data_IF_643843296860
#
_entry.id   IF_643843296860
#
_cell.length_a   1.000
_cell.length_b   1.000
_cell.length_c   1.000
_cell.angle_alpha   90.00
_cell.angle_beta   90.00
_cell.angle_gamma   90.00
#
_symmetry.space_group_name_H-M   'P 1'
#
loop_
_entity.id
_entity.type
_entity.pdbx_description
1 polymer ?
#
# COMPACT_ATOMS: atom_id res chain seq x y z
N UNK A 1 12.67 19.66 2.00
CA UNK A 1 12.33 20.09 3.10
C UNK A 1 12.84 20.60 4.48
N UNK A 2 12.43 21.01 5.56
CA UNK A 2 13.30 21.66 6.64
C UNK A 2 12.45 20.72 7.37
N UNK A 3 13.90 20.09 8.72
CA UNK A 3 13.12 18.91 9.55
C UNK A 3 11.71 19.60 10.01
N UNK A 4 11.72 21.20 10.23
CA UNK A 4 10.57 22.07 10.76
C UNK A 4 9.11 21.01 10.00
N UNK A 5 9.51 21.31 8.61
CA UNK A 5 8.17 21.16 7.82
C UNK A 5 8.02 19.39 8.06
N UNK A 6 8.69 18.99 8.10
CA UNK A 6 8.65 17.14 8.19
C UNK A 6 7.92 17.18 9.69
N UNK A 7 8.41 17.89 10.59
CA UNK A 7 7.81 17.71 11.55
C UNK A 7 6.19 17.50 11.37
N UNK A 8 6.06 19.49 11.09
CA UNK A 8 4.52 19.70 11.20
C UNK A 8 3.58 18.70 9.87
N UNK A 9 4.41 18.08 9.08
CA UNK A 9 4.08 16.96 8.30
C UNK A 9 3.65 15.66 8.77
N UNK A 10 4.19 15.13 9.37
CA UNK A 10 4.07 13.76 10.26
C UNK A 10 3.09 14.01 11.71
N UNK A 11 3.05 15.17 12.44
CA UNK A 11 1.86 15.50 12.92
C UNK A 11 0.77 15.59 12.58
N UNK A 12 0.30 16.09 11.16
CA UNK A 12 -1.13 15.95 10.79
C UNK A 12 -1.10 15.06 9.74
N UNK A 13 -0.40 14.37 9.67
CA UNK A 13 -0.47 12.70 9.04
C UNK A 13 -1.46 12.10 10.44
N UNK A 14 -0.83 12.35 11.39
CA UNK A 14 -1.09 11.45 12.30
C UNK A 14 -2.34 11.92 13.15
N UNK A 15 -2.52 13.00 13.45
CA UNK A 15 -4.43 13.82 13.75
C UNK A 15 -4.65 13.07 12.56
N UNK A 16 -4.89 13.64 11.07
CA UNK A 16 -5.56 13.14 10.38
C UNK A 16 -6.06 11.70 10.07
N UNK A 17 -5.43 11.12 10.48
CA UNK A 17 -5.51 9.01 10.76
C UNK A 17 -5.89 8.66 11.90
N UNK A 18 -5.71 9.57 12.72
CA UNK A 18 -6.76 9.31 14.25
C UNK A 18 -8.13 9.74 14.10
N UNK A 19 -8.03 10.82 13.46
CA UNK A 19 -9.82 11.43 13.26
C UNK A 19 -10.70 10.43 11.99
N UNK A 20 -9.56 9.96 10.56
CA UNK A 20 -10.24 8.86 10.14
C UNK A 20 -10.61 8.11 10.41
N UNK A 21 -9.79 7.20 11.24
CA UNK A 21 -10.24 6.07 11.97
C UNK A 21 -11.35 6.11 13.23
N UNK A 22 -11.64 7.53 13.77
CA UNK A 22 -12.75 7.62 14.75
C UNK A 22 -13.73 7.27 13.62
N UNK A 23 -13.72 8.35 12.60
CA UNK A 23 -14.55 8.60 11.57
C UNK A 23 -15.20 6.94 10.60
N UNK A 24 -14.12 6.62 10.78
CA UNK A 24 -14.51 4.82 9.76
C UNK A 24 -14.82 4.12 10.65
N UNK A 25 -14.44 3.59 11.69
CA UNK A 25 -14.73 3.13 12.78
C UNK A 25 -16.16 2.44 12.98
N UNK A 26 -17.62 2.80 13.04
CA UNK A 26 -18.37 1.98 12.49
C UNK A 26 -18.79 1.68 11.15
N UNK A 27 -17.90 2.05 10.30
CA UNK A 27 -18.03 1.84 9.11
C UNK A 27 -17.29 0.43 8.72
N UNK A 28 -15.93 0.50 9.88
CA UNK A 28 -15.24 -1.21 10.11
C UNK A 28 -15.98 -1.97 10.52
N UNK A 29 -16.55 -2.01 11.88
CA UNK A 29 -17.44 -2.33 12.12
C UNK A 29 -18.50 -3.54 10.97
N UNK A 30 -19.36 -2.68 10.20
CA UNK A 30 -20.28 -3.19 9.63
C UNK A 30 -19.26 -4.13 8.34
N UNK A 31 -18.26 -3.72 8.19
CA UNK A 31 -16.97 -4.47 6.88
C UNK A 31 -16.86 -5.53 7.71
N UNK A 32 -16.31 -5.11 9.40
CA UNK A 32 -15.65 -6.85 9.75
C UNK A 32 -16.91 -7.89 10.24
N UNK A 33 -18.07 -7.58 10.41
CA UNK A 33 -19.14 -8.58 10.05
C UNK A 33 -19.46 -8.77 9.31
N UNK A 34 -19.67 -8.13 7.61
CA UNK A 34 -20.05 -8.79 6.61
C UNK A 34 -18.52 -10.08 6.14
N UNK A 35 -17.66 -9.28 6.76
CA UNK A 35 -16.03 -10.15 6.30
C UNK A 35 -16.44 -11.53 6.89
N UNK A 36 -16.94 -11.19 8.18
CA UNK A 36 -17.08 -12.81 9.32
C UNK A 36 -17.82 -13.62 8.54
N UNK A 37 -19.40 -13.30 7.92
CA UNK A 37 -20.31 -13.88 7.29
C UNK A 37 -19.88 -14.90 5.92
N UNK A 38 -19.40 -13.61 5.32
CA UNK A 38 -18.74 -14.15 3.72
C UNK A 38 -17.24 -14.88 3.51
N UNK A 39 -16.15 -14.06 4.25
CA UNK A 39 -14.75 -14.68 4.15
C UNK A 39 -14.59 -16.33 5.06
N UNK A 40 -15.36 -16.38 5.92
CA UNK A 40 -15.23 -17.69 6.98
C UNK A 40 -14.37 -17.50 7.67
N UNK A 41 -13.54 -18.76 8.48
CA UNK A 41 -12.69 -19.39 8.92
C UNK A 41 -11.14 -18.51 8.34
N UNK A 42 -10.80 -18.04 9.18
CA UNK A 42 -8.98 -16.87 9.31
C UNK A 42 -9.40 -15.51 10.27
N UNK A 43 -7.75 -15.08 10.20
CA UNK A 43 -8.20 -13.85 10.18
C UNK A 43 -8.21 -12.89 9.56
N UNK A 44 -9.09 -11.51 10.14
CA UNK A 44 -9.70 -10.56 9.63
C UNK A 44 -8.55 -9.25 9.01
N UNK A 45 -7.37 -9.13 9.61
CA UNK A 45 -6.37 -8.82 8.85
C UNK A 45 -5.56 -9.44 8.28
N UNK A 46 -4.96 -8.96 7.62
CA UNK A 46 -4.07 -9.73 6.52
C UNK A 46 -2.73 -9.12 6.64
N UNK A 47 -1.57 -9.61 7.22
CA UNK A 47 -0.35 -8.65 7.56
C UNK A 47 1.03 -9.80 6.25
N UNK A 48 1.38 -8.16 5.92
CA UNK A 48 2.64 -8.56 4.93
C UNK A 48 3.89 -7.52 5.16
N UNK A 49 4.92 -8.32 5.16
CA UNK A 49 6.10 -7.26 5.07
C UNK A 49 6.56 -6.66 4.01
N UNK A 50 7.07 -4.81 4.49
CA UNK A 50 7.29 -3.95 3.36
C UNK A 50 8.32 -3.76 3.64
N UNK A 51 8.92 -2.75 2.34
CA UNK A 51 10.40 -2.18 2.35
C UNK A 51 9.77 -0.72 2.78
N UNK A 52 9.71 0.35 4.16
CA UNK A 52 9.86 1.46 4.66
C UNK A 52 11.27 2.32 4.69
N UNK A 53 11.27 3.81 5.07
CA UNK A 53 11.70 4.48 5.44
C UNK A 53 13.34 3.67 5.69
N UNK A 54 14.13 4.40 4.72
CA UNK A 54 15.67 4.07 4.91
C UNK A 54 15.58 2.17 4.79
N UNK A 55 15.49 2.00 3.93
CA UNK A 55 15.49 0.65 3.85
C UNK A 55 14.71 -0.26 4.79
N UNK A 56 14.14 0.11 5.67
CA UNK A 56 13.92 -0.81 7.10
C UNK A 56 12.52 -1.72 7.11
N UNK A 57 12.82 -2.63 6.67
CA UNK A 57 11.12 -3.44 6.90
C UNK A 57 10.51 -3.36 7.75
N UNK A 58 8.91 -3.11 7.54
CA UNK A 58 8.04 -3.06 8.29
C UNK A 58 6.55 -4.15 7.72
N UNK A 59 5.67 -4.24 9.10
CA UNK A 59 4.56 -4.95 8.44
C UNK A 59 3.06 -4.02 8.35
N UNK A 60 3.04 -3.88 7.16
CA UNK A 60 1.76 -3.07 6.71
C UNK A 60 0.16 -4.33 6.93
N UNK A 61 -0.90 -3.02 7.26
CA UNK A 61 -1.91 -4.38 7.89
C UNK A 61 -2.96 -3.69 6.66
N UNK A 62 -3.81 -4.54 6.43
CA UNK A 62 -4.67 -4.83 5.02
C UNK A 62 -6.13 -5.63 5.96
N UNK A 63 -6.94 -5.44 5.27
CA UNK A 63 -8.65 -6.34 5.33
C UNK A 63 -7.80 -7.58 4.39
N UNK A 64 -8.08 -8.45 4.77
CA UNK A 64 -8.68 -9.95 3.74
C UNK A 64 -9.05 -9.57 2.75
N UNK A 65 -8.61 -10.04 1.82
CA UNK A 65 -9.64 -10.11 0.43
C UNK A 65 -9.52 -11.45 -0.15
N UNK A 66 -8.65 -12.09 -0.24
CA UNK A 66 -8.26 -13.39 -0.60
C UNK A 66 -8.80 -14.47 0.61
N UNK A 67 -9.06 -16.09 -0.26
CA UNK A 67 -9.20 -17.13 0.72
C UNK A 67 -7.67 -17.62 1.10
N UNK A 68 -7.93 -17.93 2.19
CA UNK A 68 -6.68 -18.56 2.97
C UNK A 68 -6.19 -19.87 2.84
N UNK A 69 -5.27 -20.47 1.78
CA UNK A 69 -4.75 -21.87 1.27
C UNK A 69 -3.34 -22.23 1.83
N UNK A 70 -3.43 -21.21 2.80
CA UNK A 70 -2.18 -21.98 3.57
C UNK A 70 -0.90 -21.46 3.22
N UNK A 71 -0.24 -21.16 1.87
CA UNK A 71 0.88 -21.00 1.07
C UNK A 71 0.24 -19.34 0.53
N UNK A 72 0.91 -18.39 1.94
CA UNK A 72 0.89 -17.08 0.98
C UNK A 72 1.34 -16.17 0.57
N UNK A 73 3.43 -16.78 0.71
CA UNK A 73 4.17 -16.60 0.49
C UNK A 73 4.89 -16.13 -0.76
N UNK A 74 4.14 -16.79 -1.84
CA UNK A 74 5.22 -16.78 -3.56
C UNK A 74 4.49 -15.94 -4.55
N UNK A 75 2.94 -14.98 -4.18
CA UNK A 75 2.61 -14.34 -5.21
C UNK A 75 2.99 -12.82 -4.99
N UNK A 76 4.11 -12.02 -6.03
CA UNK A 76 4.26 -10.57 -5.30
C UNK A 76 3.32 -9.75 -6.26
N UNK A 77 2.76 -10.11 -7.65
CA UNK A 77 1.95 -9.23 -8.65
C UNK A 77 0.85 -10.30 -8.40
N UNK A 78 -0.60 -9.51 -8.26
CA UNK A 78 -1.92 -9.69 -7.86
C UNK A 78 -2.51 -8.73 -9.22
N UNK A 79 -3.10 -9.86 -10.05
CA UNK A 79 -4.44 -8.90 -11.14
C UNK A 79 -5.42 -9.37 -10.47
N UNK A 80 -6.06 -8.86 -11.42
CA UNK A 80 -7.59 -8.50 -11.45
C UNK A 80 -8.69 -9.66 -11.20
N UNK A 81 -8.03 -10.54 -12.10
CA UNK A 81 -8.89 -12.09 -12.44
C UNK A 81 -8.63 -13.63 -11.65
N UNK A 82 -7.33 -12.90 -10.73
CA UNK A 82 -6.84 -14.03 -9.68
C UNK A 82 -8.29 -14.31 -8.82
N UNK A 83 -8.34 -15.99 -8.62
CA UNK A 83 -9.67 -16.71 -8.69
C UNK A 83 -9.97 -16.93 -7.14
N UNK A 84 -8.51 -16.61 -6.34
CA UNK A 84 -8.42 -16.54 -5.10
C UNK A 84 -9.26 -15.66 -4.31
N UNK A 85 -9.31 -13.93 -5.04
CA UNK A 85 -10.05 -13.11 -4.63
C UNK A 85 -11.30 -13.37 -4.93
N UNK A 86 -12.30 -12.92 -3.73
CA UNK A 86 -13.77 -13.35 -3.26
C UNK A 86 -14.54 -12.27 -3.69
N UNK A 87 -16.18 -12.32 -4.03
CA UNK A 87 -16.34 -11.15 -4.70
C UNK A 87 -16.60 -10.24 -3.41
N UNK A 88 -16.87 -10.12 -2.33
CA UNK A 88 -16.78 -9.25 -1.40
C UNK A 88 -15.10 -8.35 -0.89
N UNK A 89 -14.34 -9.63 -1.25
CA UNK A 89 -12.71 -9.18 -1.47
C UNK A 89 -12.79 -8.33 -2.94
N UNK A 90 -13.13 -8.22 -4.24
CA UNK A 90 -12.72 -7.66 -5.29
C UNK A 90 -13.71 -6.31 -4.96
N UNK A 91 -14.58 -6.36 -4.31
CA UNK A 91 -15.43 -4.94 -3.86
C UNK A 91 -14.06 -4.43 -2.80
N UNK A 92 -14.01 -5.32 -1.86
CA UNK A 92 -13.07 -4.14 -0.72
C UNK A 92 -11.88 -3.65 -1.25
N UNK A 93 -11.04 -4.53 -2.45
CA UNK A 93 -10.25 -4.00 -3.21
C UNK A 93 -10.28 -2.74 -4.08
N UNK A 94 -11.25 -2.47 -5.12
CA UNK A 94 -11.69 -1.73 -6.54
C UNK A 94 -12.03 -0.60 -5.51
N UNK A 95 -12.86 -0.61 -3.99
CA UNK A 95 -12.95 0.82 -3.14
C UNK A 95 -11.75 1.14 -2.22
N UNK A 96 -10.86 0.36 -2.87
CA UNK A 96 -9.59 0.58 -1.53
C UNK A 96 -9.65 0.43 0.07
N UNK A 97 -11.22 0.01 0.29
CA UNK A 97 -11.39 -0.03 1.60
C UNK A 97 -10.77 -1.19 2.66
N UNK A 98 -9.99 -1.98 1.48
CA UNK A 98 -8.75 -2.87 2.32
C UNK A 98 -7.89 -2.41 3.08
N UNK A 99 -7.34 -1.14 2.39
CA UNK A 99 -6.28 -0.35 3.02
C UNK A 99 -6.54 0.57 3.70
N UNK A 100 -7.54 1.01 4.46
CA UNK A 100 -7.90 1.68 5.43
C UNK A 100 -7.52 1.33 6.52
N UNK A 101 -6.91 0.14 6.92
CA UNK A 101 -6.38 -0.30 8.32
C UNK A 101 -4.84 0.25 8.34
N UNK A 102 -4.36 0.57 7.25
CA UNK A 102 -2.92 0.80 6.80
C UNK A 102 -2.67 2.42 7.99
N UNK A 103 -4.16 3.16 8.24
CA UNK A 103 -4.03 4.35 8.81
C UNK A 103 -3.31 3.57 10.12
N UNK A 104 -3.41 2.92 11.09
CA UNK A 104 -2.61 2.26 11.99
C UNK A 104 -0.97 2.53 12.24
N UNK A 105 -0.71 1.95 10.49
CA UNK A 105 0.94 2.38 10.50
C UNK A 105 1.19 3.80 10.23
N UNK A 106 0.07 4.92 9.45
CA UNK A 106 0.91 6.00 10.09
C UNK A 106 0.91 6.98 11.52
N UNK A 107 -0.19 6.11 12.34
CA UNK A 107 -0.22 6.64 13.62
C UNK A 107 0.96 5.87 14.75
N UNK A 108 1.74 4.71 13.81
CA UNK A 108 2.81 4.32 14.37
C UNK A 108 3.78 4.96 14.14
N UNK A 109 3.86 5.55 12.83
CA UNK A 109 5.09 6.29 12.41
C UNK A 109 5.79 5.92 11.45
N UNK A 110 5.50 4.57 10.67
CA UNK A 110 5.83 3.77 9.78
C UNK A 110 5.58 4.25 8.66
N UNK A 111 4.54 4.67 8.28
CA UNK A 111 3.51 5.73 6.91
C UNK A 111 3.55 6.62 6.89
N UNK A 112 3.26 7.51 6.11
CA UNK A 112 2.85 8.72 6.04
C UNK A 112 1.62 8.58 5.11
N UNK A 113 0.08 9.81 5.21
CA UNK A 113 -0.92 9.75 4.12
C UNK A 113 -0.43 9.85 2.74
N UNK A 114 0.61 10.98 2.42
CA UNK A 114 1.34 10.62 1.02
C UNK A 114 2.52 10.35 1.31
N UNK A 115 3.38 9.35 0.26
CA UNK A 115 4.44 9.26 -0.11
C UNK A 115 4.53 8.04 -0.87
N UNK A 116 6.00 7.83 -1.25
CA UNK A 116 6.10 6.43 -2.15
C UNK A 116 5.48 5.51 -1.64
N UNK A 117 4.16 4.43 -2.50
CA UNK A 117 3.63 3.41 -2.11
C UNK A 117 4.93 2.10 -1.28
N UNK A 118 4.64 1.46 -0.49
CA UNK A 118 5.41 0.43 0.43
C UNK A 118 5.93 -0.54 -0.89
N UNK A 119 7.08 -1.37 -1.35
CA UNK A 119 7.25 -2.49 -1.97
C UNK A 119 7.80 -3.39 -0.96
N UNK A 120 7.49 -4.73 -1.76
CA UNK A 120 8.01 -5.89 -1.18
C UNK A 120 9.13 -6.16 -1.56
N UNK A 121 9.97 -6.85 -0.50
CA UNK A 121 11.64 -7.10 -0.65
C UNK A 121 11.58 -7.82 -2.44
N UNK A 122 12.79 -6.57 -2.57
CA UNK A 122 13.05 -7.27 -3.86
C UNK A 122 13.43 -6.47 -5.16
N UNK A 123 12.54 -5.30 -4.23
CA UNK A 123 12.31 -3.87 -5.35
C UNK A 123 13.17 -2.62 -4.50
N UNK A 124 11.96 -2.16 -4.16
CA UNK A 124 12.99 -1.34 -3.60
C UNK A 124 14.61 -1.19 -2.48
N UNK A 125 14.38 -2.40 -1.69
CA UNK A 125 15.62 -2.28 -1.42
C UNK A 125 16.38 -2.77 -2.03
N UNK A 126 16.47 -3.21 -3.42
CA UNK A 126 17.38 -2.87 -4.83
C UNK A 126 18.38 -1.53 -5.24
N UNK A 127 16.78 -1.08 -4.83
CA UNK A 127 17.63 0.33 -5.83
C UNK A 127 18.88 1.31 -4.93
N UNK A 128 19.60 1.63 -6.20
CA UNK A 128 20.85 2.09 -6.33
C UNK A 128 21.02 3.33 -6.69
N UNK A 129 22.17 4.79 -6.11
CA UNK A 129 22.19 5.65 -6.62
C UNK A 129 21.34 6.45 -6.12
N UNK A 130 20.86 7.24 -7.12
CA UNK A 130 19.96 8.14 -7.23
C UNK A 130 18.62 7.95 -6.29
N UNK A 131 17.75 6.87 -7.09
CA UNK A 131 16.81 6.25 -7.28
C UNK A 131 16.81 5.81 -5.90
N UNK A 132 17.64 4.99 -4.87
CA UNK A 132 17.81 5.27 -3.30
C UNK A 132 17.09 6.07 -2.36
N UNK A 133 17.45 7.47 -2.61
CA UNK A 133 16.72 8.55 -2.48
C UNK A 133 15.23 8.74 -1.66
N UNK A 134 14.40 8.02 -2.86
CA UNK A 134 13.07 7.79 -2.63
C UNK A 134 12.65 6.59 -1.38
N UNK A 135 13.61 6.05 -0.88
CA UNK A 135 13.85 5.76 0.49
C UNK A 135 13.94 6.62 1.90
N UNK A 136 14.47 7.78 1.60
CA UNK A 136 14.32 8.83 2.79
C UNK A 136 13.10 9.26 3.36
N UNK A 137 11.68 8.92 2.60
CA UNK A 137 10.55 9.16 2.69
C UNK A 137 10.11 8.36 3.38
N UNK A 138 8.89 8.51 4.41
CA UNK A 138 8.01 7.48 4.81
C UNK A 138 7.35 7.22 3.52
N UNK A 139 6.44 5.58 3.51
CA UNK A 139 5.91 5.35 2.53
C UNK A 139 4.54 5.67 2.77
N UNK A 140 3.61 6.29 1.66
CA UNK A 140 2.39 6.20 1.77
C UNK A 140 1.84 5.56 1.35
N UNK A 141 0.40 6.08 2.18
CA UNK A 141 -0.96 4.96 1.51
C UNK A 141 -1.27 5.23 0.43
N UNK A 142 -1.33 6.78 -0.25
CA UNK A 142 -1.49 7.56 -1.71
C UNK A 142 -0.11 8.39 -2.40
N UNK A 143 -0.09 8.57 -3.07
CA UNK A 143 1.17 8.97 -3.73
C UNK A 143 0.92 9.52 -5.44
N UNK A 144 1.73 10.29 -5.95
CA UNK A 144 1.95 10.66 -7.37
C UNK A 144 1.57 8.93 -8.17
N UNK A 145 2.51 8.07 -7.94
CA UNK A 145 2.70 6.77 -8.63
C UNK A 145 1.35 6.08 -8.32
N UNK A 146 0.80 6.05 -7.13
CA UNK A 146 -0.11 5.32 -6.25
C UNK A 146 -1.51 6.19 -7.74
N UNK A 147 -1.49 7.07 -7.79
CA UNK A 147 -2.69 8.03 -8.32
C UNK A 147 -2.15 7.70 -10.40
N UNK A 148 -1.09 7.34 -10.87
CA UNK A 148 -0.74 7.38 -11.93
C UNK A 148 -1.54 5.65 -12.05
N UNK A 149 -1.04 4.83 -11.15
CA UNK A 149 -1.61 3.19 -11.30
C UNK A 149 -2.52 2.92 -10.47
N UNK A 150 -3.44 3.53 -10.31
CA UNK A 150 -4.66 3.09 -9.96
C UNK A 150 -5.08 2.07 -10.29
N UNK A 151 -5.28 2.16 -11.49
CA UNK A 151 -5.89 0.88 -12.09
C UNK A 151 -4.90 -0.16 -12.37
N UNK A 152 -3.81 -0.57 -11.87
CA UNK A 152 -2.30 -0.88 -12.17
C UNK A 152 -3.01 -2.82 -11.85
N UNK A 153 -3.62 -3.46 -11.56
CA UNK A 153 -4.33 -4.77 -11.44
C UNK A 153 -5.23 -4.91 -12.62
N UNK A 154 -6.40 -4.14 -13.28
CA UNK A 154 -6.73 -3.98 -14.53
C UNK A 154 -5.89 -4.33 -15.78
N UNK A 155 -4.68 -2.99 -15.44
CA UNK A 155 -3.65 -3.08 -16.15
C UNK A 155 -2.89 -4.52 -17.06
N UNK A 156 -2.36 -5.22 -15.49
CA UNK A 156 -1.62 -6.18 -15.35
C UNK A 156 -1.96 -7.15 -15.71
N UNK A 157 -3.90 -7.37 -15.96
CA UNK A 157 -4.93 -8.26 -16.53
C UNK A 157 -4.62 -8.45 -17.93
N UNK A 158 -4.07 -7.64 -18.57
CA UNK A 158 -4.40 -7.22 -20.17
C UNK A 158 -3.23 -7.30 -21.04
N UNK A 159 -2.26 -7.82 -20.11
CA UNK A 159 -0.66 -8.25 -20.75
C UNK A 159 -0.34 -9.62 -20.64
N UNK A 160 0.45 -10.66 -21.47
CA UNK A 160 0.72 -11.69 -21.73
C UNK A 160 1.31 -12.29 -19.88
N UNK A 161 2.58 -11.06 -19.88
CA UNK A 161 3.20 -11.47 -18.45
C UNK A 161 3.44 -10.46 -17.97
N UNK A 162 2.38 -10.13 -16.67
CA UNK A 162 1.94 -9.27 -16.16
C UNK A 162 3.45 -8.94 -15.02
N UNK A 163 4.08 -10.19 -14.47
CA UNK A 163 5.67 -9.54 -14.02
C UNK A 163 6.58 -8.96 -14.61
N UNK A 164 6.72 -9.14 -15.69
CA UNK A 164 7.54 -8.84 -16.55
C UNK A 164 7.27 -7.54 -16.83
N UNK A 165 6.35 -7.69 -17.88
CA UNK A 165 5.92 -5.70 -17.34
C UNK A 165 5.78 -5.06 -16.58
N UNK A 166 5.26 -5.71 -14.94
CA UNK A 166 5.59 -4.86 -13.97
C UNK A 166 7.20 -4.14 -13.73
N UNK A 167 8.12 -5.02 -13.96
CA UNK A 167 9.55 -4.98 -13.80
C UNK A 167 10.35 -4.34 -15.02
N UNK A 168 9.91 -4.41 -16.37
CA UNK A 168 10.61 -3.27 -17.15
C UNK A 168 9.67 -1.79 -17.11
N UNK A 169 8.41 -1.80 -16.93
CA UNK A 169 7.86 -0.81 -17.40
C UNK A 169 7.31 0.17 -16.53
N UNK A 170 6.13 -0.73 -15.18
CA UNK A 170 5.40 -0.16 -14.24
C UNK A 170 6.59 0.60 -12.78
N UNK A 171 7.27 -0.39 -12.52
CA UNK A 171 8.17 -0.14 -11.21
C UNK A 171 8.92 0.81 -11.87
N UNK A 172 9.68 1.13 -13.13
CA UNK A 172 10.87 1.80 -13.60
C UNK A 172 10.33 3.67 -13.53
N UNK A 173 9.09 3.86 -13.80
CA UNK A 173 8.17 4.82 -14.11
C UNK A 173 7.61 5.16 -12.68
N UNK A 174 7.52 4.30 -11.94
CA UNK A 174 6.86 4.48 -10.62
C UNK A 174 8.36 5.23 -9.82
N UNK A 175 8.83 4.58 -9.72
CA UNK A 175 10.63 5.05 -9.34
C UNK A 175 10.81 6.50 -9.95
N UNK A 176 10.88 7.18 -11.12
CA UNK A 176 10.73 7.69 -11.59
C UNK A 176 9.95 9.10 -11.02
N UNK A 177 8.83 8.95 -10.84
CA UNK A 177 7.48 9.29 -10.41
C UNK A 177 7.80 9.28 -8.90
N UNK A 178 8.60 8.57 -8.09
CA UNK A 178 8.30 8.86 -6.79
C UNK A 178 9.79 9.76 -6.21
N UNK A 179 10.94 10.01 -7.66
CA UNK A 179 11.67 10.51 -7.37
C UNK A 179 11.79 12.40 -7.74
N UNK A 180 10.61 12.18 -8.41
CA UNK A 180 10.35 13.82 -8.61
C UNK A 180 9.70 14.58 -7.67
N UNK A 181 8.75 13.67 -7.14
CA UNK A 181 8.03 13.86 -5.95
C UNK A 181 9.27 13.78 -4.99
N UNK A 182 10.14 13.30 -4.46
CA UNK A 182 11.19 13.59 -3.49
C UNK A 182 11.57 15.10 -3.72
N UNK A 183 11.68 15.32 -4.71
CA UNK A 183 12.60 16.67 -5.42
C UNK A 183 11.28 18.18 -5.11
N UNK A 184 10.34 17.90 -5.91
CA UNK A 184 9.44 18.72 -5.56
C UNK A 184 8.31 18.95 -4.37
N UNK A 185 8.57 17.81 -3.77
CA UNK A 185 7.45 17.81 -2.18
C UNK A 185 7.78 19.10 -1.30
N UNK A 186 6.33 19.28 -1.10
CA UNK A 186 6.06 21.14 -0.49
C UNK A 186 5.06 20.32 0.91
N UNK A 187 4.82 20.79 1.74
CA UNK A 187 4.26 21.27 2.82
C UNK A 187 4.25 22.54 3.70
#
# INVERSE_FOLDING_TARGET
MSKGSLFIKHLFDKITALIGMIILFPFMLIIFIIHKIVMGKGSFFFKQERIGQYGKPFKIYKIRTMKSDGDDNDVFVTTANDDRILPFGKFLRKTKLDEIVELVNVLKGEMSLVGPRPDVAGYADKLIGEDRKILELRPGITGPASLKYINEEELLAKVDDPKKYNDEIIHPDKVKINLEYYYNRSF
#
